data_IF_940188809253
#
_entry.id   IF_940188809253
#
_cell.length_a   1.000
_cell.length_b   1.000
_cell.length_c   1.000
_cell.angle_alpha   90.00
_cell.angle_beta   90.00
_cell.angle_gamma   90.00
#
_symmetry.space_group_name_H-M   'P 1'
#
loop_
_entity.id
_entity.type
_entity.pdbx_description
1 polymer ?
#
# COMPACT_ATOMS: atom_id res chain seq x y z
N UNK A 1 28.14 22.81 38.11
CA UNK A 1 27.17 22.84 37.42
C UNK A 1 26.54 23.23 35.85
N UNK A 2 27.86 23.11 35.41
CA UNK A 2 28.52 23.25 33.59
C UNK A 2 27.65 21.96 32.93
N UNK A 3 28.11 20.99 33.53
CA UNK A 3 28.27 19.51 33.44
C UNK A 3 26.51 19.10 33.51
N UNK A 4 25.63 19.59 34.07
CA UNK A 4 24.62 18.99 34.51
C UNK A 4 23.66 19.75 33.17
N UNK A 5 23.82 20.96 33.36
CA UNK A 5 23.47 22.26 32.08
C UNK A 5 23.40 21.42 30.52
N UNK A 6 24.54 20.59 30.39
CA UNK A 6 24.97 20.16 29.09
C UNK A 6 24.57 18.92 28.89
N UNK A 7 24.18 18.22 30.03
CA UNK A 7 23.65 16.89 30.12
C UNK A 7 21.96 16.66 29.73
N UNK A 8 21.63 17.90 30.36
CA UNK A 8 20.33 18.24 29.91
C UNK A 8 19.82 19.05 29.03
N UNK A 9 20.77 19.46 28.46
CA UNK A 9 20.93 19.98 26.88
C UNK A 9 20.84 18.36 26.07
N UNK A 10 21.79 18.07 26.24
CA UNK A 10 21.72 16.65 25.33
C UNK A 10 20.20 15.75 25.31
N UNK A 11 20.04 15.75 26.72
CA UNK A 11 18.87 14.93 26.51
C UNK A 11 17.64 15.53 26.14
N UNK A 12 17.33 16.39 26.42
CA UNK A 12 16.53 17.54 25.87
C UNK A 12 16.44 17.57 23.99
N UNK A 13 17.71 17.43 23.03
CA UNK A 13 17.74 17.28 21.98
C UNK A 13 17.28 16.21 21.48
N UNK A 14 17.76 14.79 22.31
CA UNK A 14 17.35 13.51 21.77
C UNK A 14 16.14 13.35 22.07
N UNK A 15 15.34 13.78 23.13
CA UNK A 15 13.63 13.65 22.74
C UNK A 15 13.08 14.09 22.03
N UNK A 16 13.02 15.53 21.66
CA UNK A 16 12.91 16.10 20.36
C UNK A 16 13.00 15.21 19.35
N UNK A 17 14.11 15.10 18.65
CA UNK A 17 14.54 13.88 17.29
C UNK A 17 14.03 12.89 17.23
N UNK A 18 13.16 11.90 18.59
CA UNK A 18 12.74 11.17 18.19
C UNK A 18 10.94 11.33 18.75
N UNK A 19 10.38 12.32 18.87
CA UNK A 19 8.91 13.16 18.80
C UNK A 19 8.59 13.10 17.23
N UNK A 20 9.94 13.78 16.23
CA UNK A 20 9.41 13.83 15.17
C UNK A 20 9.27 12.33 13.94
N UNK A 21 9.60 11.63 14.82
CA UNK A 21 9.93 9.77 14.14
C UNK A 21 8.56 9.50 14.84
N UNK A 22 8.17 9.75 15.40
CA UNK A 22 6.64 9.21 15.78
C UNK A 22 5.26 9.78 15.32
N UNK A 23 5.52 10.74 14.41
CA UNK A 23 4.85 12.20 13.68
C UNK A 23 4.41 11.20 12.84
N UNK A 24 4.45 10.02 12.48
CA UNK A 24 3.45 9.42 11.15
C UNK A 24 1.85 10.21 10.78
N UNK A 25 1.79 10.93 9.75
CA UNK A 25 0.77 11.78 9.03
C UNK A 25 -0.13 10.95 8.84
N UNK A 26 -0.82 11.01 9.57
CA UNK A 26 -1.76 9.80 9.27
C UNK A 26 -2.85 11.01 8.31
N UNK A 27 -2.84 10.70 7.42
CA UNK A 27 -3.64 10.84 6.62
C UNK A 27 -5.33 10.96 6.47
N UNK A 28 -6.26 11.31 6.69
CA UNK A 28 -7.28 11.18 7.06
C UNK A 28 -8.11 9.83 6.20
N UNK A 29 -8.64 9.23 6.56
CA UNK A 29 -8.90 8.12 5.96
C UNK A 29 -10.58 8.50 4.82
N UNK A 30 -9.92 8.35 3.97
CA UNK A 30 -11.56 8.51 2.98
C UNK A 30 -12.01 6.99 2.13
N UNK A 31 -13.33 7.16 2.27
CA UNK A 31 -13.94 6.36 1.69
C UNK A 31 -13.50 6.28 0.31
N UNK A 32 -13.31 5.18 -0.35
CA UNK A 32 -13.15 5.12 -2.13
C UNK A 32 -14.46 4.48 -1.95
N UNK A 33 -15.09 3.57 -1.66
CA UNK A 33 -16.03 2.92 -2.30
C UNK A 33 -17.17 2.64 -1.17
N UNK A 34 -18.23 2.62 -1.55
CA UNK A 34 -19.85 1.92 -0.24
C UNK A 34 -20.11 1.10 -1.51
N UNK A 35 -21.13 0.12 -1.04
CA UNK A 35 -22.09 -0.77 -1.72
C UNK A 35 -23.07 -0.84 -1.12
N UNK A 36 -24.14 -0.69 -1.79
CA UNK A 36 -25.80 -0.91 -1.32
C UNK A 36 -25.70 -1.93 -1.03
N UNK A 37 -26.85 -1.96 -0.09
CA UNK A 37 -26.89 -3.52 0.50
C UNK A 37 -28.07 -3.75 -0.54
N UNK A 38 -28.15 -5.09 -0.76
CA UNK A 38 -29.13 -5.81 -1.90
C UNK A 38 -30.69 -5.90 -0.73
N UNK A 39 -31.64 -5.74 -1.70
CA UNK A 39 -32.49 -5.80 -1.70
C UNK A 39 -33.65 -7.06 -0.43
N UNK A 40 -32.68 -7.53 -0.99
CA UNK A 40 -33.09 -9.16 -0.36
C UNK A 40 -32.63 -9.43 1.33
N UNK A 41 -31.75 -8.34 1.83
CA UNK A 41 -30.99 -8.56 2.74
C UNK A 41 -31.28 -7.80 4.07
N UNK A 42 -30.98 -8.31 5.14
CA UNK A 42 -31.44 -7.53 6.62
C UNK A 42 -30.64 -7.46 7.36
N UNK A 43 -30.41 -6.72 7.74
CA UNK A 43 -29.22 -5.95 9.21
C UNK A 43 -29.75 -7.02 10.32
N UNK A 44 -28.61 -7.75 10.87
CA UNK A 44 -28.95 -8.76 11.69
C UNK A 44 -28.40 -8.38 12.88
N UNK A 45 -26.96 -7.89 13.25
CA UNK A 45 -26.56 -7.36 14.38
C UNK A 45 -25.17 -6.95 13.94
N UNK A 46 -24.46 -6.28 14.73
CA UNK A 46 -22.68 -5.88 14.52
C UNK A 46 -21.89 -7.54 14.60
N UNK A 47 -20.83 -7.47 14.47
CA UNK A 47 -20.09 -8.67 14.83
C UNK A 47 -19.22 -8.75 16.08
N UNK A 48 -19.10 -10.09 16.32
CA UNK A 48 -18.13 -10.17 17.72
C UNK A 48 -17.16 -9.24 17.47
N UNK A 49 -16.81 -8.76 18.45
CA UNK A 49 -15.50 -8.00 18.79
C UNK A 49 -14.40 -8.85 18.35
N UNK A 50 -14.17 -10.16 18.94
CA UNK A 50 -13.14 -10.81 19.02
C UNK A 50 -13.27 -11.61 17.55
N UNK A 51 -14.11 -11.94 16.51
CA UNK A 51 -14.30 -12.64 15.40
C UNK A 51 -13.10 -12.17 14.40
N UNK A 52 -12.77 -12.99 14.04
CA UNK A 52 -11.38 -12.51 13.35
C UNK A 52 -11.73 -12.49 11.87
N UNK A 53 -12.00 -11.58 11.42
CA UNK A 53 -12.32 -10.99 9.49
C UNK A 53 -10.77 -11.40 8.47
N UNK A 54 -11.08 -12.17 7.79
CA UNK A 54 -9.72 -11.87 6.60
C UNK A 54 -9.60 -11.04 5.78
N UNK A 55 -8.90 -10.28 6.17
CA UNK A 55 -8.89 -9.06 4.99
C UNK A 55 -7.62 -9.03 4.06
N UNK A 56 -8.05 -8.58 2.69
CA UNK A 56 -6.82 -8.66 1.81
C UNK A 56 -6.81 -7.24 1.56
N UNK A 57 -5.17 -7.09 1.54
CA UNK A 57 -4.29 -5.82 0.86
C UNK A 57 -4.18 -5.79 0.03
N UNK A 58 -4.83 -5.13 -0.84
CA UNK A 58 -4.18 -5.27 -2.41
C UNK A 58 -2.90 -3.89 -2.24
N UNK A 59 -1.62 -4.29 -2.44
CA UNK A 59 -0.20 -3.33 -2.57
C UNK A 59 -0.24 -2.52 -3.74
N UNK A 60 0.22 -1.53 -3.92
CA UNK A 60 0.71 -0.64 -5.00
C UNK A 60 1.48 -1.33 -5.73
N UNK A 61 1.28 -1.65 -7.09
CA UNK A 61 1.91 -2.24 -8.38
C UNK A 61 3.39 -1.30 -8.42
N UNK A 62 4.40 -2.02 -8.90
CA UNK A 62 5.31 -1.23 -9.12
C UNK A 62 5.06 -0.61 -10.89
N UNK A 63 5.60 -1.54 -11.37
CA UNK A 63 5.67 -1.48 -12.95
C UNK A 63 4.88 -1.47 -14.21
N UNK A 64 3.61 -1.08 -13.80
CA UNK A 64 1.70 -1.35 -14.67
C UNK A 64 2.47 -0.20 -16.21
N UNK A 65 3.02 0.38 -16.29
CA UNK A 65 3.41 0.99 -17.26
C UNK A 65 3.92 0.69 -18.75
N UNK A 66 4.99 -0.40 -17.74
CA UNK A 66 6.16 -1.35 -18.89
C UNK A 66 5.33 -2.48 -18.95
N UNK A 67 4.39 -3.14 -18.02
CA UNK A 67 3.53 -4.44 -18.51
C UNK A 67 2.28 -4.05 -19.69
N UNK A 68 1.82 -2.69 -19.55
CA UNK A 68 1.01 -1.80 -20.40
C UNK A 68 1.46 -1.89 -21.97
N UNK A 69 2.57 -1.24 -22.01
CA UNK A 69 3.34 -1.50 -22.86
C UNK A 69 3.82 -2.59 -23.81
N UNK A 70 4.08 -3.53 -22.99
CA UNK A 70 4.40 -4.83 -23.29
C UNK A 70 2.77 -5.89 -23.72
N UNK A 71 1.77 -5.44 -23.22
CA UNK A 71 0.82 -5.84 -23.61
C UNK A 71 0.36 -5.59 -24.55
N UNK A 72 0.58 -4.08 -25.19
CA UNK A 72 0.02 -3.56 -26.25
C UNK A 72 1.08 -4.08 -27.82
N UNK A 73 2.50 -4.07 -27.16
CA UNK A 73 3.48 -4.94 -28.49
C UNK A 73 2.71 -6.09 -29.15
N UNK A 74 2.07 -7.30 -27.99
CA UNK A 74 2.19 -8.74 -27.97
C UNK A 74 0.71 -8.52 -28.51
N UNK A 75 -0.24 -7.45 -29.09
CA UNK A 75 -1.45 -7.48 -29.20
C UNK A 75 -1.15 -6.98 -30.50
N UNK A 76 -0.53 -6.19 -30.97
CA UNK A 76 -0.18 -5.66 -32.44
C UNK A 76 0.05 -6.64 -33.74
N UNK A 77 -0.59 -6.72 -34.30
CA UNK A 77 0.26 -7.83 -35.40
C UNK A 77 0.89 -7.62 -36.19
N UNK A 78 1.15 -6.05 -36.02
CA UNK A 78 2.71 -5.47 -37.05
C UNK A 78 3.72 -5.37 -36.18
N UNK A 79 3.77 -5.87 -35.17
CA UNK A 79 4.59 -5.48 -33.92
C UNK A 79 5.44 -6.76 -34.12
N UNK A 80 6.77 -7.00 -34.05
CA UNK A 80 7.53 -8.13 -34.00
C UNK A 80 7.37 -9.32 -32.83
N UNK A 81 6.78 -8.60 -32.09
CA UNK A 81 6.18 -9.69 -30.33
C UNK A 81 4.86 -9.64 -30.68
N UNK A 82 3.62 -9.93 -31.64
CA UNK A 82 3.03 -10.11 -31.96
C UNK A 82 2.74 -11.56 -31.16
N UNK A 83 1.90 -12.16 -30.52
CA UNK A 83 1.14 -13.22 -30.23
C UNK A 83 2.34 -13.99 -28.98
N UNK A 84 3.27 -12.91 -28.53
CA UNK A 84 4.48 -13.84 -27.29
C UNK A 84 4.05 -12.94 -26.11
N UNK A 85 2.80 -13.66 -25.62
CA UNK A 85 2.22 -13.25 -24.41
C UNK A 85 3.62 -13.58 -23.11
N UNK A 86 2.97 -12.62 -21.93
CA UNK A 86 3.66 -13.08 -21.07
C UNK A 86 2.60 -14.20 -20.10
N UNK A 87 4.20 -14.74 -19.41
CA UNK A 87 3.81 -16.02 -18.46
C UNK A 87 3.26 -15.27 -17.40
N UNK A 88 2.53 -15.95 -15.88
CA UNK A 88 2.08 -15.37 -15.05
C UNK A 88 3.21 -15.13 -14.33
N UNK A 89 4.18 -15.40 -14.29
CA UNK A 89 5.21 -15.16 -13.25
C UNK A 89 5.95 -13.94 -13.87
N UNK A 90 6.09 -14.00 -15.61
CA UNK A 90 6.54 -13.04 -15.61
C UNK A 90 5.46 -11.62 -15.57
N UNK A 91 4.54 -11.72 -15.35
CA UNK A 91 3.49 -10.90 -14.92
C UNK A 91 3.66 -9.87 -13.66
N UNK A 92 3.86 -10.83 -12.82
CA UNK A 92 4.12 -11.15 -11.16
C UNK A 92 5.76 -10.15 -11.73
N UNK A 93 6.33 -10.30 -12.02
CA UNK A 93 7.67 -9.52 -12.04
C UNK A 93 7.32 -8.16 -12.11
N UNK A 94 6.67 -7.61 -13.17
CA UNK A 94 6.26 -5.96 -13.34
C UNK A 94 5.78 -5.43 -12.35
N UNK A 95 4.54 -6.34 -11.18
CA UNK A 95 3.95 -5.65 -10.46
C UNK A 95 3.86 -5.87 -9.23
N UNK A 96 5.29 -6.51 -8.95
CA UNK A 96 5.76 -7.21 -7.62
C UNK A 96 6.13 -5.54 -6.48
N UNK A 97 5.37 -5.22 -5.95
CA UNK A 97 5.86 -4.01 -5.08
C UNK A 97 6.96 -3.77 -4.46
N UNK A 98 7.31 -2.24 -4.61
CA UNK A 98 8.51 -1.85 -3.73
C UNK A 98 8.83 -2.83 -2.64
N UNK A 99 9.95 -2.84 -2.17
CA UNK A 99 10.71 -2.95 -0.63
C UNK A 99 10.36 -2.10 0.52
N UNK A 100 10.07 -1.06 0.05
CA UNK A 100 9.60 -0.07 0.94
C UNK A 100 8.02 0.59 0.26
N UNK A 101 7.13 0.20 0.75
CA UNK A 101 5.94 0.86 0.62
C UNK A 101 5.17 1.19 1.70
#
# INVERSE_FOLDING_TARGET
MKLVTIKALVAITSLALMADAAAVRRNKLVVKESVNVPADWVRRSDAADHEPVALRFALRQSDVSSLEKRLLQTSDPDHELYGRHLSADEVSAYLRPHKRT
#
